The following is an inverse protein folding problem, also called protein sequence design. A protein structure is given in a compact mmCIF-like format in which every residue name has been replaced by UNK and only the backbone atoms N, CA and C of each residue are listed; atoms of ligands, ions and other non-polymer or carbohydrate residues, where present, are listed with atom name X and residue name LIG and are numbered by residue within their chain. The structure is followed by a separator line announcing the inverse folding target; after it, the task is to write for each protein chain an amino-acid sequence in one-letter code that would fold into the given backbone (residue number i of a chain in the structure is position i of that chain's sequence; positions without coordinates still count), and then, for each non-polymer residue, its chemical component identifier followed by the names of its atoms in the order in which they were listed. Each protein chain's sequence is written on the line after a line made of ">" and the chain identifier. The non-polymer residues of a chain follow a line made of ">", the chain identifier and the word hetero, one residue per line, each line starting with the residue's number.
data_IF_483726459841
#
_entry.id   IF_483726459841
#
_cell.length_a   1.000
_cell.length_b   1.000
_cell.length_c   1.000
_cell.angle_alpha   90.00
_cell.angle_beta   90.00
_cell.angle_gamma   90.00
#
_symmetry.space_group_name_H-M   'P 1'
#
loop_
_entity.id
_entity.type
_entity.pdbx_description
1 polymer ?
#
# COMPACT_ATOMS: atom_id res chain seq x y z
N UNK A 1 9.46 1.34 6.54
CA UNK A 1 8.02 1.42 7.43
C UNK A 1 7.54 2.38 8.32
N UNK A 2 7.86 2.99 9.13
CA UNK A 2 7.89 4.46 10.18
C UNK A 2 6.98 5.14 9.18
N UNK A 3 6.92 5.49 8.14
CA UNK A 3 6.87 6.77 7.21
C UNK A 3 5.24 6.62 6.38
N UNK A 4 4.91 5.16 6.24
CA UNK A 4 3.75 4.71 6.12
C UNK A 4 2.86 4.74 7.01
N UNK A 5 3.28 3.77 8.64
CA UNK A 5 2.37 4.17 9.70
C UNK A 5 2.06 5.53 10.26
N UNK A 6 3.08 6.06 9.91
CA UNK A 6 3.11 8.15 10.44
C UNK A 6 1.80 8.49 9.60
N UNK A 7 1.87 8.32 8.27
CA UNK A 7 1.02 8.64 6.96
C UNK A 7 -0.49 8.35 7.63
N UNK A 8 -0.94 7.42 7.79
CA UNK A 8 -2.33 6.20 8.13
C UNK A 8 -2.69 6.62 9.86
N UNK A 9 -1.92 6.99 10.83
CA UNK A 9 -1.66 7.18 12.24
C UNK A 9 -1.81 5.82 12.84
N UNK A 10 -1.69 4.57 12.22
CA UNK A 10 -1.76 2.93 12.61
C UNK A 10 -0.51 2.92 13.02
N UNK A 11 -0.64 2.36 14.17
CA UNK A 11 0.59 0.74 14.68
C UNK A 11 1.42 0.44 13.81
N UNK A 12 2.40 0.18 13.62
CA UNK A 12 3.42 -0.41 12.80
C UNK A 12 3.36 -1.76 12.52
N UNK A 13 2.81 -2.83 13.78
CA UNK A 13 2.60 -3.69 13.26
C UNK A 13 1.04 -4.22 12.56
N UNK A 14 0.13 -3.56 12.66
CA UNK A 14 -1.46 -3.13 11.96
C UNK A 14 -0.66 -2.84 10.41
N UNK A 15 0.09 -1.75 10.17
CA UNK A 15 0.97 -1.48 9.20
C UNK A 15 1.50 -2.99 8.12
N UNK A 16 2.21 -3.14 8.94
CA UNK A 16 3.25 -4.35 8.56
C UNK A 16 1.99 -5.48 8.09
N UNK A 17 1.12 -5.56 8.56
CA UNK A 17 0.38 -6.65 8.78
C UNK A 17 -0.81 -6.61 7.02
N UNK A 18 -0.92 -5.39 7.11
CA UNK A 18 -1.77 -4.77 5.54
C UNK A 18 -0.81 -4.91 4.84
N UNK A 19 0.52 -4.22 4.82
CA UNK A 19 1.38 -4.21 3.80
C UNK A 19 1.64 -5.98 3.01
N UNK A 20 1.57 -6.75 4.20
CA UNK A 20 2.13 -8.37 3.59
C UNK A 20 0.84 -8.83 3.31
N UNK A 21 -0.54 -8.37 3.26
CA UNK A 21 -1.74 -8.49 2.56
C UNK A 21 -1.50 -7.84 0.98
N UNK A 22 -1.57 -6.71 1.63
CA UNK A 22 -1.66 -6.16 -0.17
C UNK A 22 -0.41 -6.73 -1.33
N UNK A 23 0.82 -7.01 -0.41
CA UNK A 23 2.26 -7.66 -1.27
C UNK A 23 1.67 -9.16 -1.89
N UNK A 24 1.17 -9.80 -1.28
CA UNK A 24 0.50 -10.87 -1.43
C UNK A 24 -0.50 -11.08 -2.75
N UNK A 25 -1.21 -10.20 -2.78
CA UNK A 25 -2.36 -9.59 -3.26
C UNK A 25 -1.32 -8.84 -4.67
N UNK A 26 -0.25 -8.99 -4.91
CA UNK A 26 0.73 -8.00 -6.06
C UNK A 26 -0.09 -6.83 -6.17
N UNK A 27 -0.85 -6.22 -5.23
CA UNK A 27 -0.75 -4.56 -5.35
C UNK A 27 0.45 -3.50 -4.88
N UNK A 28 1.06 -4.13 -4.24
CA UNK A 28 2.24 -3.40 -3.99
C UNK A 28 3.32 -4.26 -3.70
N UNK A 29 5.31 -3.53 -3.86
CA UNK A 29 6.32 -4.27 -4.14
C UNK A 29 6.65 -3.60 -3.22
N UNK A 30 7.69 -4.60 -2.35
CA UNK A 30 8.74 -3.93 -1.95
C UNK A 30 10.15 -3.76 -2.23
N UNK A 31 10.77 -3.01 -2.11
CA UNK A 31 12.67 -2.88 -2.70
C UNK A 31 13.17 -2.50 -1.32
N UNK A 32 14.53 -2.89 -1.38
CA UNK A 32 15.58 -2.82 -0.54
C UNK A 32 16.30 -1.46 -0.93
N UNK A 33 16.36 -0.75 0.09
CA UNK A 33 17.57 0.76 0.02
C UNK A 33 18.10 0.61 1.42
N UNK A 34 19.10 0.30 1.21
CA UNK A 34 20.27 -0.03 2.65
C UNK A 34 19.80 -0.31 3.31
N UNK A 35 19.40 0.34 4.52
CA UNK A 35 18.42 -0.54 5.61
C UNK A 35 16.97 -0.21 5.81
N UNK A 36 16.79 0.72 4.75
CA UNK A 36 15.38 0.46 4.29
C UNK A 36 14.24 -0.34 3.42
N UNK A 37 13.44 -0.39 4.24
CA UNK A 37 12.67 -1.60 3.18
C UNK A 37 11.56 -0.38 2.81
N UNK A 38 11.16 -0.08 1.45
CA UNK A 38 10.21 1.22 0.92
C UNK A 38 9.44 0.02 0.48
N UNK A 39 7.82 0.53 0.10
CA UNK A 39 6.74 -0.11 -0.51
C UNK A 39 6.32 0.65 -1.75
N UNK A 40 6.39 0.39 -2.70
CA UNK A 40 5.63 0.84 -3.69
C UNK A 40 4.35 0.20 -4.48
N UNK A 41 3.49 0.92 -5.42
CA UNK A 41 2.66 0.08 -5.82
C UNK A 41 3.27 -0.82 -7.20
N UNK A 42 2.27 -2.16 -7.51
CA UNK A 42 3.25 -3.01 -8.87
C UNK A 42 3.17 -2.49 -9.63
N UNK A 43 1.93 -1.88 -9.91
CA UNK A 43 2.05 -1.51 -11.67
C UNK A 43 1.20 0.02 -11.72
N UNK A 44 1.07 0.75 -12.76
CA UNK A 44 0.20 1.71 -12.94
C UNK A 44 -1.19 1.15 -12.82
N UNK A 45 -1.21 0.01 -13.67
CA UNK A 45 -3.28 -0.49 -13.51
C UNK A 45 -3.86 -0.45 -12.29
N UNK A 46 -3.09 -0.71 -11.00
CA UNK A 46 -3.11 -1.29 -9.91
C UNK A 46 -4.16 0.18 -9.26
N UNK A 47 -3.38 1.44 -9.55
CA UNK A 47 -3.86 2.81 -9.09
C UNK A 47 -5.07 3.03 -10.29
N UNK A 48 -5.20 3.00 -11.72
CA UNK A 48 -6.25 3.20 -12.18
C UNK A 48 -7.65 2.26 -11.57
N UNK A 49 -7.43 0.85 -11.07
CA UNK A 49 -8.48 0.07 -10.60
C UNK A 49 -9.14 0.62 -9.46
N UNK A 50 -8.23 1.11 -8.69
CA UNK A 50 -8.25 1.54 -7.15
C UNK A 50 -9.22 2.99 -7.31
N UNK A 51 -8.50 3.72 -8.05
CA UNK A 51 -9.14 5.12 -8.32
C UNK A 51 -10.49 4.47 -9.12
N UNK A 52 -10.38 3.98 -9.84
CA UNK A 52 -12.04 3.88 -10.58
C UNK A 52 -13.03 3.16 -9.38
N UNK A 53 -12.24 2.14 -8.94
CA UNK A 53 -13.37 1.54 -7.09
C UNK A 53 -13.71 2.66 -6.36
N UNK A 54 -12.48 3.47 -6.14
CA UNK A 54 -13.02 5.06 -5.29
C UNK A 54 -13.96 5.27 -5.69
N UNK A 55 -13.58 5.83 -6.83
CA UNK A 55 -14.96 7.09 -7.58
C UNK A 55 -15.96 6.27 -7.46
N UNK A 56 -16.59 4.67 -8.04
CA UNK A 56 -17.67 4.10 -8.01
C UNK A 56 -18.44 3.89 -6.53
N UNK A 57 -17.61 3.60 -5.51
CA UNK A 57 -18.24 3.31 -4.29
C UNK A 57 -18.27 4.95 -3.57
N UNK A 58 -17.99 6.26 -4.14
CA UNK A 58 -18.19 7.63 -3.79
C UNK A 58 -19.48 8.12 -4.39
N UNK A 59 -19.67 7.55 -5.88
CA UNK A 59 -21.13 7.75 -6.24
C UNK A 59 -21.78 6.99 -6.46
N UNK A 60 -22.18 5.96 -5.63
CA UNK A 60 -23.58 5.54 -4.97
C UNK A 60 -23.70 5.53 -3.46
#
# INVERSE_FOLDING_TARGET
>A
MTAISQAVEMEQSAVSHQLRLLRENKIVRSRREGKAILYVLDDSHVLDILEQTVKHVEHD
#
